data_IF_138915220436
#
_entry.id   IF_138915220436
#
_cell.length_a   1.000
_cell.length_b   1.000
_cell.length_c   1.000
_cell.angle_alpha   90.00
_cell.angle_beta   90.00
_cell.angle_gamma   90.00
#
_symmetry.space_group_name_H-M   'P 1'
#
loop_
_entity.id
_entity.type
_entity.pdbx_description
1 polymer ?
#
# COMPACT_ATOMS: atom_id res chain seq x y z
N UNK A 1 8.43 -25.51 -3.23
CA UNK A 1 8.43 -24.57 -3.84
C UNK A 1 9.66 -24.56 -4.45
N UNK A 2 10.25 -24.51 -5.94
CA UNK A 2 11.57 -24.49 -6.23
C UNK A 2 12.89 -23.26 -5.62
N UNK A 3 13.91 -23.74 -6.11
CA UNK A 3 15.03 -23.06 -5.64
C UNK A 3 14.70 -21.28 -5.87
N UNK A 4 14.95 -21.06 -7.64
CA UNK A 4 14.31 -19.75 -8.44
C UNK A 4 13.06 -19.34 -7.35
N UNK A 5 12.10 -19.79 -7.34
CA UNK A 5 10.79 -19.44 -6.78
C UNK A 5 11.09 -18.71 -5.30
N UNK A 6 12.06 -19.06 -4.67
CA UNK A 6 12.59 -18.52 -2.87
C UNK A 6 13.38 -17.37 -3.19
N UNK A 7 14.42 -17.50 -4.47
CA UNK A 7 15.64 -16.46 -4.56
C UNK A 7 14.58 -15.31 -4.88
N UNK A 8 13.61 -15.56 -5.83
CA UNK A 8 12.90 -14.15 -6.75
C UNK A 8 11.94 -13.55 -5.63
N UNK A 9 11.59 -14.07 -5.12
CA UNK A 9 10.47 -14.01 -2.91
C UNK A 9 11.60 -12.79 -2.16
N UNK A 10 12.78 -13.68 -2.46
CA UNK A 10 13.88 -13.06 -1.64
C UNK A 10 14.32 -11.95 -2.25
N UNK A 11 14.27 -11.29 -3.17
CA UNK A 11 14.53 -10.25 -3.94
C UNK A 11 13.62 -8.85 -3.29
N UNK A 12 12.57 -9.06 -2.84
CA UNK A 12 11.41 -7.54 -2.29
C UNK A 12 11.85 -7.39 -1.27
N UNK A 13 12.10 -8.58 0.10
CA UNK A 13 12.97 -7.67 1.82
C UNK A 13 14.05 -7.67 1.50
N UNK A 14 14.88 -7.79 0.57
CA UNK A 14 16.09 -7.34 0.42
C UNK A 14 16.77 -6.20 -0.02
N UNK A 15 15.72 -6.03 -1.48
CA UNK A 15 16.13 -4.81 -1.72
C UNK A 15 15.58 -3.60 -1.47
N UNK A 16 14.04 -3.77 -0.45
CA UNK A 16 13.67 -2.95 0.65
C UNK A 16 14.51 -2.62 1.61
N UNK A 17 15.55 -3.67 2.16
CA UNK A 17 16.52 -3.57 3.12
C UNK A 17 17.57 -2.64 2.83
N UNK A 18 17.75 -3.20 1.49
CA UNK A 18 19.22 -2.35 0.53
C UNK A 18 18.95 -0.81 1.06
N UNK A 19 17.65 -0.33 0.25
CA UNK A 19 17.25 0.96 -0.07
C UNK A 19 17.22 1.61 1.76
N UNK A 20 17.20 1.04 2.54
CA UNK A 20 17.42 1.50 3.89
C UNK A 20 18.29 1.63 4.26
N UNK A 21 19.39 0.94 4.34
CA UNK A 21 20.64 0.94 4.63
C UNK A 21 21.26 1.97 3.49
N UNK A 22 20.96 2.11 2.19
CA UNK A 22 21.89 3.38 1.47
C UNK A 22 21.12 4.73 1.58
N UNK A 23 19.72 4.75 1.89
CA UNK A 23 18.88 5.94 2.46
C UNK A 23 18.74 5.73 4.07
N UNK A 24 19.77 6.48 5.04
CA UNK A 24 19.22 6.09 6.71
C UNK A 24 17.92 7.56 7.03
N UNK A 25 18.41 8.66 6.11
CA UNK A 25 17.63 9.72 6.23
C UNK A 25 16.30 9.82 6.04
N UNK A 26 15.51 10.64 6.89
CA UNK A 26 13.90 10.69 7.37
C UNK A 26 13.70 11.88 5.88
N UNK A 27 12.90 11.76 5.33
CA UNK A 27 12.20 12.67 4.48
C UNK A 27 11.07 13.74 5.78
N UNK A 28 10.75 14.70 4.88
CA UNK A 28 9.67 15.56 5.67
C UNK A 28 8.15 15.08 6.33
N UNK A 29 8.06 14.22 5.70
CA UNK A 29 6.65 13.94 5.59
C UNK A 29 6.69 12.29 6.49
N UNK A 30 7.93 12.28 7.03
CA UNK A 30 7.99 10.76 7.85
C UNK A 30 7.98 11.61 9.24
N UNK A 31 8.25 12.39 9.07
CA UNK A 31 8.30 13.55 10.56
C UNK A 31 7.73 13.06 12.05
N UNK A 32 6.16 12.92 11.62
CA UNK A 32 5.13 12.73 12.93
C UNK A 32 5.25 11.22 13.21
N UNK A 33 5.60 10.47 12.22
CA UNK A 33 5.62 8.64 13.07
C UNK A 33 6.80 8.07 13.20
N UNK A 34 8.18 8.89 12.56
CA UNK A 34 9.02 8.86 13.64
C UNK A 34 9.19 9.14 14.92
N UNK A 35 9.20 10.30 14.84
CA UNK A 35 9.22 10.94 16.35
C UNK A 35 7.87 11.07 17.30
N UNK A 36 6.88 10.22 17.10
CA UNK A 36 5.77 9.94 17.90
C UNK A 36 6.31 8.38 18.15
N UNK A 37 6.95 7.79 17.41
CA UNK A 37 7.53 6.29 17.98
C UNK A 37 8.35 6.43 18.92
N UNK A 38 9.86 7.41 18.67
CA UNK A 38 10.71 7.76 19.55
C UNK A 38 10.07 8.48 20.80
N UNK A 39 9.24 9.46 20.98
CA UNK A 39 8.87 9.78 21.88
C UNK A 39 8.06 8.50 22.87
N UNK A 40 7.57 7.63 22.25
CA UNK A 40 6.53 6.25 22.96
C UNK A 40 7.75 5.45 23.55
N UNK A 41 8.89 4.94 22.86
CA UNK A 41 10.25 4.32 23.16
C UNK A 41 11.08 5.53 23.91
N UNK A 42 11.59 6.47 24.51
CA UNK A 42 12.20 7.08 24.89
C UNK A 42 10.93 7.92 26.36
N UNK A 43 10.25 8.34 25.96
CA UNK A 43 9.30 8.55 27.09
C UNK A 43 8.26 7.60 27.89
N UNK A 44 7.96 6.49 27.00
CA UNK A 44 7.00 5.49 27.15
C UNK A 44 5.31 6.19 27.56
N UNK A 45 4.48 5.71 27.96
CA UNK A 45 2.69 5.99 27.71
C UNK A 45 2.36 6.57 29.58
N UNK A 46 2.50 7.79 29.61
CA UNK A 46 2.34 8.37 31.09
C UNK A 46 1.30 7.62 31.72
N UNK A 47 0.98 7.14 32.72
CA UNK A 47 -0.20 6.79 33.39
C UNK A 47 -1.08 7.79 34.47
N UNK A 48 0.25 8.63 35.49
CA UNK A 48 0.41 9.62 36.05
C UNK A 48 0.35 10.82 35.59
N UNK A 49 -0.30 12.11 36.29
CA UNK A 49 0.07 13.43 35.55
C UNK A 49 0.40 13.65 34.05
N UNK A 50 -0.80 12.80 33.22
CA UNK A 50 -0.63 12.23 31.85
C UNK A 50 -0.77 13.43 31.29
N UNK A 51 -1.26 14.66 31.08
CA UNK A 51 -1.32 16.08 30.54
C UNK A 51 0.01 16.39 30.59
N UNK A 52 0.43 17.05 32.10
CA UNK A 52 1.52 17.66 32.04
C UNK A 52 2.92 16.75 31.52
N UNK A 53 2.68 15.78 31.87
CA UNK A 53 4.31 14.92 31.02
C UNK A 53 4.08 14.92 29.71
N UNK A 54 2.79 14.45 28.95
CA UNK A 54 2.74 15.23 27.38
C UNK A 54 3.22 15.97 26.66
N UNK A 55 2.55 17.03 27.81
CA UNK A 55 2.99 18.82 27.46
C UNK A 55 4.72 18.96 27.32
N UNK A 56 5.75 18.34 28.57
CA UNK A 56 6.84 18.39 28.85
C UNK A 56 7.28 17.48 27.83
N UNK A 57 7.14 16.57 27.19
CA UNK A 57 8.13 15.36 26.26
C UNK A 57 7.84 15.11 24.73
N UNK A 58 6.35 14.98 24.62
CA UNK A 58 6.29 14.45 23.18
C UNK A 58 6.05 15.62 22.46
N UNK A 59 6.93 15.73 21.55
CA UNK A 59 7.22 16.67 20.37
C UNK A 59 6.10 17.03 19.77
N UNK A 60 4.89 16.54 19.27
CA UNK A 60 3.64 16.73 18.92
C UNK A 60 2.82 17.81 19.17
N UNK A 61 3.18 18.12 20.80
CA UNK A 61 2.37 19.56 21.56
C UNK A 61 3.28 20.90 21.11
N UNK A 62 4.51 20.87 21.13
CA UNK A 62 5.20 21.62 20.49
C UNK A 62 4.95 21.94 18.86
N UNK A 63 5.08 20.75 17.80
CA UNK A 63 5.35 20.67 16.60
C UNK A 63 4.23 19.69 16.17
N UNK A 64 2.43 19.92 16.44
CA UNK A 64 1.83 19.04 16.14
C UNK A 64 1.68 19.10 14.42
N UNK A 65 2.37 19.86 13.54
CA UNK A 65 1.95 19.87 11.88
C UNK A 65 0.69 20.86 11.39
N UNK A 66 0.24 20.01 10.31
CA UNK A 66 -1.02 21.26 10.04
C UNK A 66 -2.19 20.16 10.46
N UNK A 67 -2.01 18.71 10.86
CA UNK A 67 -3.46 18.13 10.91
C UNK A 67 -2.81 17.33 11.48
N UNK A 68 -3.63 16.60 12.53
CA UNK A 68 -2.84 15.14 13.51
C UNK A 68 -3.47 14.19 13.09
N UNK A 69 -2.01 13.78 13.10
CA UNK A 69 -2.26 12.31 12.46
C UNK A 69 -2.63 10.85 13.84
N UNK A 70 -2.72 9.73 13.12
CA UNK A 70 -3.11 8.60 14.29
C UNK A 70 -1.38 7.83 15.40
N UNK A 71 -1.98 8.14 16.12
CA UNK A 71 -0.46 7.36 16.91
C UNK A 71 -0.16 5.41 16.93
N UNK A 72 -1.56 5.23 15.91
CA UNK A 72 -1.75 4.04 15.97
C UNK A 72 -0.59 3.09 15.36
N UNK A 73 -0.17 3.72 14.27
CA UNK A 73 1.24 2.97 13.44
C UNK A 73 2.75 3.39 14.48
N UNK A 74 3.12 4.82 14.99
CA UNK A 74 3.66 5.00 15.79
C UNK A 74 3.78 3.67 17.16
N UNK A 75 2.71 3.69 17.78
CA UNK A 75 2.53 2.54 19.11
C UNK A 75 2.98 1.36 18.67
N UNK A 76 2.41 0.61 17.68
CA UNK A 76 2.74 -0.78 17.11
C UNK A 76 4.48 -0.90 16.80
N UNK A 77 5.12 0.11 16.13
CA UNK A 77 6.43 0.09 15.65
C UNK A 77 7.26 0.34 17.35
N UNK A 78 6.85 0.79 18.43
CA UNK A 78 7.61 1.33 19.46
C UNK A 78 7.38 -0.05 20.32
N UNK A 79 5.98 -0.66 20.09
CA UNK A 79 5.69 -1.61 21.09
C UNK A 79 6.61 -3.38 20.49
N UNK A 80 6.66 -3.01 18.91
CA UNK A 80 7.53 -3.93 18.87
C UNK A 80 8.63 -4.30 18.37
N UNK A 81 9.29 -2.67 18.23
CA UNK A 81 10.65 -2.04 18.03
C UNK A 81 11.22 -1.90 19.44
N UNK A 82 10.22 -1.92 20.44
CA UNK A 82 11.02 -2.09 21.78
C UNK A 82 12.13 -3.00 22.26
N UNK A 83 11.68 -4.49 22.37
CA UNK A 83 12.55 -5.47 22.54
C UNK A 83 14.14 -5.27 22.08
N UNK A 84 13.80 -4.81 20.67
CA UNK A 84 14.84 -5.14 19.71
C UNK A 84 15.97 -3.91 19.93
N UNK A 85 15.59 -2.35 20.03
CA UNK A 85 16.08 -1.68 20.49
C UNK A 85 16.24 -1.63 21.64
N UNK A 86 16.47 -2.16 22.97
CA UNK A 86 16.96 -2.50 23.89
C UNK A 86 17.89 -3.28 24.18
N UNK A 87 18.01 -4.23 22.90
CA UNK A 87 19.26 -5.29 22.71
C UNK A 87 20.34 -4.71 21.97
N UNK A 88 19.75 -3.82 20.47
CA UNK A 88 20.81 -3.21 19.98
C UNK A 88 21.08 -1.66 20.20
N UNK A 89 20.72 -1.01 20.82
CA UNK A 89 20.77 -0.09 21.48
C UNK A 89 19.71 1.27 20.74
N UNK A 90 20.04 2.60 22.36
CA UNK A 90 18.89 3.65 21.06
C UNK A 90 19.30 3.66 19.75
N UNK A 91 20.79 4.18 19.29
CA UNK A 91 21.58 4.52 18.18
C UNK A 91 20.81 3.65 17.27
N UNK A 92 20.38 2.82 17.02
CA UNK A 92 19.55 2.14 15.98
C UNK A 92 18.43 1.85 16.24
N UNK A 93 17.44 2.88 16.73
CA UNK A 93 15.70 3.00 17.10
C UNK A 93 15.05 2.86 15.92
N UNK A 94 15.94 4.54 14.71
CA UNK A 94 15.22 4.64 13.56
C UNK A 94 15.30 3.57 13.03
N UNK A 95 16.19 2.86 12.29
CA UNK A 95 16.63 2.13 11.41
C UNK A 95 15.97 0.27 11.95
N UNK A 96 15.53 -0.15 12.57
CA UNK A 96 14.97 -0.69 13.63
C UNK A 96 13.23 -0.55 13.17
N UNK A 97 12.71 0.69 13.94
CA UNK A 97 11.30 0.53 13.31
C UNK A 97 11.01 1.18 12.02
N UNK A 98 11.78 1.82 11.06
CA UNK A 98 11.86 1.76 9.81
C UNK A 98 12.20 0.23 9.43
N UNK A 99 12.70 -0.97 9.50
CA UNK A 99 13.24 -2.40 8.96
C UNK A 99 11.95 -3.02 9.25
N UNK A 100 11.42 -2.88 10.50
CA UNK A 100 10.03 -3.56 10.72
C UNK A 100 8.34 -2.98 10.00
N UNK A 101 8.24 -2.00 9.58
CA UNK A 101 7.70 -1.50 8.92
C UNK A 101 7.97 -1.82 6.76
N UNK A 102 9.67 -1.46 6.96
CA UNK A 102 9.75 -2.58 5.34
C UNK A 102 9.45 -3.60 5.26
N UNK A 103 9.56 -5.29 6.10
CA UNK A 103 9.43 -6.07 6.27
C UNK A 103 8.18 -6.75 6.83
N UNK A 104 7.32 -5.45 7.28
CA UNK A 104 5.67 -5.61 6.84
C UNK A 104 5.11 -6.09 5.74
N UNK A 105 5.56 -4.22 5.13
CA UNK A 105 5.27 -4.19 3.78
C UNK A 105 5.98 -5.19 2.63
N UNK A 106 6.93 -6.35 2.84
CA UNK A 106 7.52 -6.93 1.96
C UNK A 106 6.55 -8.50 1.89
N UNK A 107 6.12 -8.33 3.33
CA UNK A 107 5.14 -9.59 4.05
C UNK A 107 3.92 -9.20 2.91
N UNK A 108 3.62 -8.33 3.13
CA UNK A 108 2.28 -8.19 2.08
C UNK A 108 2.46 -8.35 0.54
N UNK A 109 3.33 -8.05 0.35
CA UNK A 109 3.89 -8.38 -1.44
C UNK A 109 4.14 -9.70 -1.70
N UNK A 110 4.96 -10.58 -0.47
CA UNK A 110 5.28 -11.46 -0.53
C UNK A 110 3.90 -12.85 -0.66
N UNK A 111 2.69 -12.17 0.11
CA UNK A 111 1.28 -13.01 0.02
C UNK A 111 0.66 -12.62 -1.06
N UNK A 112 0.84 -11.48 -1.71
CA UNK A 112 0.31 -10.79 -2.96
C UNK A 112 0.79 -11.72 -3.62
N UNK A 113 1.96 -11.84 -4.04
CA UNK A 113 2.56 -13.05 -4.77
C UNK A 113 2.43 -14.13 -5.04
N UNK A 114 2.71 -14.77 -3.82
CA UNK A 114 1.96 -16.27 -3.59
C UNK A 114 0.21 -16.35 -3.79
N UNK A 115 -0.48 -15.09 -3.44
CA UNK A 115 -1.72 -15.53 -4.18
C UNK A 115 -2.14 -15.30 -5.46
N UNK A 116 -1.59 -14.72 -6.10
CA UNK A 116 -1.34 -14.88 -7.44
C UNK A 116 -0.48 -15.72 -7.81
N UNK A 117 0.46 -16.70 -7.29
CA UNK A 117 1.00 -17.76 -7.92
C UNK A 117 0.08 -18.92 -7.60
N UNK A 118 -0.88 -18.96 -6.87
CA UNK A 118 -2.36 -19.87 -6.42
C UNK A 118 -3.02 -19.62 -7.29
N UNK A 119 -3.11 -18.25 -7.93
CA UNK A 119 -4.25 -18.06 -8.73
C UNK A 119 -4.14 -18.32 -9.86
N UNK A 120 -2.93 -18.06 -10.59
CA UNK A 120 -2.37 -17.46 -11.78
C UNK A 120 -1.73 -18.16 -12.18
N UNK A 121 -0.96 -18.83 -11.23
CA UNK A 121 0.05 -20.06 -12.56
C UNK A 121 1.64 -19.48 -11.89
N UNK A 122 2.50 -20.12 -11.50
CA UNK A 122 4.06 -19.54 -11.04
C UNK A 122 4.69 -18.52 -11.75
N UNK A 123 4.60 -18.62 -12.76
CA UNK A 123 5.20 -17.80 -14.30
C UNK A 123 4.39 -16.37 -14.22
N UNK A 124 3.64 -16.35 -14.14
CA UNK A 124 2.88 -14.66 -13.64
C UNK A 124 3.10 -14.43 -12.34
N UNK A 125 3.29 -15.65 -11.20
CA UNK A 125 4.24 -14.62 -9.63
C UNK A 125 5.77 -14.27 -10.09
N UNK A 126 6.50 -15.16 -10.93
CA UNK A 126 7.53 -15.06 -10.90
C UNK A 126 7.93 -13.27 -12.42
N UNK A 127 6.74 -13.21 -13.82
CA UNK A 127 7.17 -11.96 -13.89
C UNK A 127 6.79 -10.08 -12.99
N UNK A 128 5.20 -10.86 -11.99
CA UNK A 128 5.27 -9.67 -11.10
C UNK A 128 6.12 -9.46 -10.05
N UNK A 129 7.02 -10.62 -9.53
CA UNK A 129 8.29 -10.06 -8.72
C UNK A 129 9.33 -9.57 -9.22
N UNK A 130 9.20 -9.79 -10.63
CA UNK A 130 10.61 -9.28 -11.77
C UNK A 130 10.24 -7.37 -11.98
N UNK A 131 8.94 -7.33 -12.15
CA UNK A 131 8.57 -6.24 -12.82
C UNK A 131 8.10 -5.01 -11.41
N UNK A 132 7.78 -5.93 -10.36
CA UNK A 132 7.82 -5.00 -8.74
C UNK A 132 9.27 -4.53 -8.66
N UNK A 133 10.13 -5.61 -8.45
CA UNK A 133 11.65 -5.29 -8.52
C UNK A 133 12.35 -4.45 -9.42
N UNK A 134 12.07 -4.50 -10.43
CA UNK A 134 12.85 -3.45 -11.00
C UNK A 134 11.94 -1.73 -11.06
N UNK A 135 10.84 -1.67 -10.12
CA UNK A 135 10.15 -0.44 -9.85
C UNK A 135 10.60 0.74 -8.62
N UNK A 136 11.42 1.36 -8.81
CA UNK A 136 11.90 2.10 -7.24
C UNK A 136 11.14 2.89 -6.38
N UNK A 137 10.41 2.86 -6.35
CA UNK A 137 9.36 3.63 -5.63
C UNK A 137 8.51 2.82 -4.81
N UNK A 138 7.86 1.36 -5.22
CA UNK A 138 7.49 1.09 -3.88
C UNK A 138 8.34 0.54 -3.13
N UNK A 139 9.29 -0.68 -3.73
CA UNK A 139 10.65 -1.04 -2.48
C UNK A 139 11.46 0.44 -2.42
N UNK A 140 11.52 1.31 -2.36
CA UNK A 140 12.33 2.59 -1.55
C UNK A 140 11.44 3.09 -0.69
N UNK A 141 10.08 3.13 -1.14
CA UNK A 141 9.82 4.12 0.80
C UNK A 141 8.60 2.88 1.28
N UNK A 142 8.89 1.69 0.90
CA UNK A 142 8.11 0.40 1.72
C UNK A 142 8.82 0.66 3.37
N UNK A 143 10.00 0.76 3.64
CA UNK A 143 10.53 0.85 5.02
C UNK A 143 10.47 2.20 5.55
N UNK A 144 9.93 3.36 4.74
CA UNK A 144 9.99 4.70 5.13
C UNK A 144 8.53 5.10 5.94
N UNK A 145 8.26 5.84 6.98
CA UNK A 145 7.19 5.84 7.81
C UNK A 145 6.16 6.86 7.35
N UNK A 146 6.02 6.78 6.46
CA UNK A 146 4.73 7.23 6.05
C UNK A 146 3.18 6.74 5.96
N UNK A 147 2.28 7.41 6.54
CA UNK A 147 1.08 7.35 6.78
C UNK A 147 0.56 6.07 5.72
N UNK A 148 1.37 6.26 4.05
CA UNK A 148 0.71 5.62 3.00
C UNK A 148 1.61 3.95 3.53
N UNK A 149 2.31 3.90 3.83
CA UNK A 149 3.29 2.85 3.85
C UNK A 149 2.64 1.45 5.13
N UNK A 150 1.69 2.67 5.91
CA UNK A 150 1.53 1.43 6.87
C UNK A 150 -0.52 1.13 6.22
N UNK A 151 -0.85 1.93 5.58
CA UNK A 151 -1.76 1.38 4.80
C UNK A 151 -1.67 0.61 3.50
N UNK A 152 -0.87 0.79 2.92
CA UNK A 152 0.08 0.27 2.22
C UNK A 152 0.17 -1.36 2.41
N UNK A 153 0.56 -1.68 2.86
CA UNK A 153 0.33 -3.61 3.81
C UNK A 153 -1.09 -3.77 3.63
N UNK A 154 -1.46 -3.13 4.37
CA UNK A 154 -3.53 -3.31 4.31
C UNK A 154 -4.25 -3.80 3.20
N UNK A 155 -3.86 -2.07 2.32
CA UNK A 155 -4.30 -2.33 0.74
C UNK A 155 -3.62 -3.61 0.06
N UNK A 156 -2.92 -3.86 -0.20
CA UNK A 156 -2.17 -4.97 -0.70
C UNK A 156 -2.41 -6.69 -0.06
N UNK A 157 -2.59 -6.60 0.94
CA UNK A 157 -3.08 -8.08 1.97
C UNK A 157 -4.55 -7.76 1.31
N UNK A 158 -5.50 -6.72 1.17
CA UNK A 158 -6.75 -6.67 0.42
C UNK A 158 -6.87 -7.46 -0.39
N UNK A 159 -6.43 -6.64 -1.55
CA UNK A 159 -6.09 -6.60 -3.19
C UNK A 159 -5.65 -8.66 -3.18
N UNK A 160 -4.69 -9.20 -2.68
CA UNK A 160 -4.57 -10.61 -2.56
C UNK A 160 -5.55 -10.86 -2.40
N UNK A 161 -6.59 -10.83 -1.32
CA UNK A 161 -7.64 -11.72 -1.49
C UNK A 161 -8.74 -11.38 -2.16
N UNK A 162 -8.66 -10.34 -3.06
CA UNK A 162 -9.37 -10.54 -4.31
C UNK A 162 -8.97 -11.22 -5.48
N UNK A 163 -7.91 -12.12 -5.57
CA UNK A 163 -7.04 -12.73 -6.31
C UNK A 163 -8.11 -13.98 -6.84
N UNK A 164 -8.42 -14.03 -7.93
CA UNK A 164 -8.45 -15.73 -7.81
C UNK A 164 -7.80 -16.93 -6.99
N UNK A 165 -8.48 -17.79 -6.90
CA UNK A 165 -8.54 -18.85 -6.17
C UNK A 165 -9.07 -20.23 -6.50
N UNK A 166 -8.02 -21.34 -6.64
CA UNK A 166 -8.64 -22.26 -6.63
C UNK A 166 -9.39 -23.31 -5.94
N UNK A 167 -9.66 -22.67 -4.78
CA UNK A 167 -11.17 -22.91 -3.88
C UNK A 167 -11.78 -21.80 -3.94
N UNK A 168 -13.24 -22.22 -4.76
CA UNK A 168 -14.05 -20.65 -4.92
C UNK A 168 -14.89 -20.83 -3.68
N UNK A 169 -14.85 -21.77 -2.78
CA UNK A 169 -15.76 -21.99 -1.13
C UNK A 169 -14.64 -20.80 -0.39
N UNK A 170 -13.63 -20.41 -0.90
CA UNK A 170 -13.37 -19.44 0.07
C UNK A 170 -13.13 -18.01 -0.10
N UNK A 171 -13.53 -17.67 -1.08
CA UNK A 171 -14.08 -16.46 -2.09
C UNK A 171 -14.30 -15.46 -1.18
N UNK A 172 -16.09 -15.76 -0.60
CA UNK A 172 -16.69 -14.68 0.11
C UNK A 172 -15.74 -14.58 1.18
N UNK A 173 -15.21 -15.61 2.26
CA UNK A 173 -14.61 -14.66 3.38
C UNK A 173 -13.07 -14.19 3.02
N UNK A 174 -12.57 -14.58 1.92
CA UNK A 174 -11.56 -13.54 1.47
C UNK A 174 -11.87 -12.30 1.21
N UNK A 175 -13.05 -12.45 0.14
CA UNK A 175 -13.84 -11.04 -0.12
C UNK A 175 -14.30 -10.28 1.25
N UNK A 176 -14.84 -10.40 2.35
CA UNK A 176 -14.85 -10.23 3.52
C UNK A 176 -13.33 -9.39 4.29
N UNK A 177 -12.56 -10.34 4.11
CA UNK A 177 -11.19 -9.93 4.70
C UNK A 177 -10.70 -8.64 3.86
N UNK A 178 -10.91 -8.68 2.93
CA UNK A 178 -10.36 -7.53 1.73
C UNK A 178 -10.80 -6.26 2.13
N UNK A 179 -12.37 -6.39 2.65
CA UNK A 179 -13.17 -5.25 2.74
C UNK A 179 -13.29 -4.54 3.69
N UNK A 180 -12.73 -5.28 5.02
CA UNK A 180 -12.13 -5.17 6.33
C UNK A 180 -10.68 -4.57 6.62
N UNK A 181 -9.78 -4.88 5.72
CA UNK A 181 -8.55 -4.28 5.47
C UNK A 181 -8.71 -3.21 5.07
N UNK A 182 -9.29 -2.91 3.77
CA UNK A 182 -9.21 -1.35 3.32
C UNK A 182 -10.19 -0.47 4.42
N UNK A 183 -11.22 -1.15 5.09
CA UNK A 183 -11.74 -0.12 5.84
C UNK A 183 -11.07 0.17 7.08
N UNK A 184 -9.91 -0.56 7.65
CA UNK A 184 -9.04 -0.36 8.66
C UNK A 184 -7.75 0.62 8.05
N UNK A 185 -7.79 0.45 6.78
CA UNK A 185 -6.89 1.19 5.83
C UNK A 185 -7.15 3.01 5.82
N UNK A 186 -8.64 2.52 5.46
CA UNK A 186 -8.80 4.51 5.45
C UNK A 186 -9.41 4.47 6.33
N UNK A 187 -9.75 4.19 7.68
CA UNK A 187 -10.50 4.82 8.27
C UNK A 187 -9.10 5.05 9.94
N UNK A 188 -8.36 4.39 9.80
CA UNK A 188 -7.15 4.97 10.69
C UNK A 188 -6.17 5.79 9.72
N UNK A 189 -5.25 5.10 9.19
CA UNK A 189 -4.35 5.73 8.49
C UNK A 189 -4.27 6.80 7.43
N UNK A 190 -5.05 6.40 6.17
CA UNK A 190 -5.25 7.27 4.84
C UNK A 190 -6.40 6.92 4.47
N UNK A 191 -7.30 8.46 4.76
CA UNK A 191 -8.78 8.78 4.12
C UNK A 191 -9.05 8.53 2.32
N UNK A 192 -7.77 8.74 1.86
CA UNK A 192 -8.21 8.23 0.81
C UNK A 192 -8.09 6.83 -0.14
N UNK A 193 -7.82 6.06 1.07
CA UNK A 193 -8.25 4.82 0.58
C UNK A 193 -9.70 4.05 0.57
N UNK A 194 -10.58 4.98 1.15
CA UNK A 194 -12.24 4.99 1.38
C UNK A 194 -12.44 5.18 -0.24
N UNK A 195 -11.78 5.84 -1.32
CA UNK A 195 -12.09 5.68 -2.84
C UNK A 195 -11.80 4.27 -3.05
N UNK A 196 -10.45 3.99 -3.29
CA UNK A 196 -10.01 2.54 -3.51
C UNK A 196 -11.54 1.55 -2.92
N UNK A 197 -11.67 1.60 -1.32
CA UNK A 197 -12.73 0.98 -1.42
C UNK A 197 -13.55 1.03 -2.22
N UNK A 198 -14.16 2.52 -2.47
CA UNK A 198 -15.33 2.74 -3.20
C UNK A 198 -15.56 1.98 -4.53
N UNK A 199 -14.63 1.79 -5.05
CA UNK A 199 -13.90 1.91 -6.45
C UNK A 199 -13.89 0.50 -6.62
N UNK A 200 -13.94 -0.15 -5.97
CA UNK A 200 -13.49 -1.87 -5.64
C UNK A 200 -14.68 -2.79 -5.41
N UNK A 201 -15.34 -1.68 -3.78
CA UNK A 201 -16.87 -1.99 -3.96
C UNK A 201 -18.18 -2.36 -4.85
N UNK A 202 -17.71 -1.13 -5.97
CA UNK A 202 -18.56 -1.05 -6.79
C UNK A 202 -18.48 -1.61 -8.10
N UNK A 203 -17.17 -2.15 -8.44
CA UNK A 203 -16.57 -2.96 -9.24
C UNK A 203 -17.39 -4.30 -9.25
N UNK A 204 -17.04 -4.94 -7.64
CA UNK A 204 -17.95 -6.30 -7.48
C UNK A 204 -19.32 -6.54 -7.32
N UNK A 205 -19.67 -5.31 -7.37
CA UNK A 205 -21.23 -5.46 -7.55
C UNK A 205 -21.85 -5.03 -8.85
N UNK A 206 -21.06 -4.12 -9.63
CA UNK A 206 -21.33 -3.98 -10.72
C UNK A 206 -20.78 -5.42 -11.55
N UNK A 207 -19.62 -6.37 -11.11
CA UNK A 207 -19.53 -7.76 -11.87
C UNK A 207 -19.90 -8.46 -11.34
N UNK A 208 -21.34 -8.60 -10.28
CA UNK A 208 -22.33 -9.58 -9.31
C UNK A 208 -21.30 -10.42 -8.71
N UNK A 209 -19.90 -10.23 -8.64
CA UNK A 209 -19.24 -11.02 -7.36
C UNK A 209 -19.42 -10.86 -6.20
N UNK A 210 -20.64 -9.89 -5.75
CA UNK A 210 -20.57 -9.39 -4.43
C UNK A 210 -22.28 -8.65 -4.26
N UNK A 211 -22.91 -9.29 -3.16
CA UNK A 211 -24.42 -8.06 -2.84
C UNK A 211 -24.24 -7.08 -1.96
N UNK A 212 -25.04 -5.96 -2.17
CA UNK A 212 -24.92 -4.94 -0.90
C UNK A 212 -24.76 -5.36 0.51
N UNK A 213 -25.52 -6.25 0.94
CA UNK A 213 -25.44 -6.67 2.31
C UNK A 213 -24.42 -7.37 2.94
N UNK A 214 -23.88 -8.28 1.67
CA UNK A 214 -22.23 -8.91 2.19
C UNK A 214 -20.87 -8.24 1.94
N UNK A 215 -21.40 -6.74 1.43
CA UNK A 215 -20.10 -5.68 1.66
C UNK A 215 -21.00 -4.65 2.90
N UNK A 216 -21.74 -4.54 3.19
CA UNK A 216 -22.34 -3.52 4.17
C UNK A 216 -21.55 -4.45 5.52
N UNK A 217 -22.30 -5.29 5.74
CA UNK A 217 -21.64 -6.72 7.07
C UNK A 217 -20.18 -5.85 7.82
N UNK A 218 -19.53 -6.63 6.32
CA UNK A 218 -17.96 -6.58 7.07
C UNK A 218 -17.52 -5.13 7.43
N UNK A 219 -17.86 -4.09 6.41
CA UNK A 219 -17.56 -2.65 6.91
C UNK A 219 -18.55 -2.37 7.67
N UNK A 220 -19.52 -2.42 8.08
CA UNK A 220 -19.96 -1.45 9.52
C UNK A 220 -18.97 -2.75 10.91
N UNK A 221 -18.50 -3.80 10.27
CA UNK A 221 -18.07 -4.19 11.71
C UNK A 221 -16.93 -3.43 11.71
N UNK A 222 -16.20 -3.78 10.40
CA UNK A 222 -14.48 -2.91 10.29
C UNK A 222 -14.40 -1.80 10.83
N UNK A 223 -15.41 -1.19 10.52
CA UNK A 223 -15.15 0.50 10.62
C UNK A 223 -15.38 1.02 12.05
N UNK A 224 -16.67 0.00 12.41
CA UNK A 224 -17.19 0.26 14.57
C UNK A 224 -15.36 0.07 15.33
N UNK A 225 -14.71 -1.21 14.85
CA UNK A 225 -13.79 -1.99 15.67
C UNK A 225 -12.62 -0.49 15.40
N UNK A 226 -12.62 0.08 13.88
CA UNK A 226 -11.24 0.97 13.78
C UNK A 226 -11.52 2.03 14.27
N UNK A 227 -12.84 3.08 14.69
CA UNK A 227 -13.07 3.67 15.37
C UNK A 227 -12.83 3.08 16.90
N UNK A 228 -13.23 2.50 17.26
CA UNK A 228 -12.93 2.10 18.46
C UNK A 228 -11.35 1.54 19.19
N UNK A 229 -10.72 1.74 18.08
CA UNK A 229 -9.30 2.01 18.36
C UNK A 229 -8.51 2.80 18.33
N UNK A 230 -8.90 3.53 16.88
CA UNK A 230 -8.53 4.97 16.50
C UNK A 230 -8.55 6.15 17.42
N UNK A 231 -10.25 6.19 17.87
CA UNK A 231 -10.62 7.11 18.57
C UNK A 231 -10.27 7.84 19.85
N UNK A 232 -10.39 6.63 20.57
CA UNK A 232 -9.65 6.58 21.97
C UNK A 232 -7.98 6.44 22.20
N UNK A 233 -7.78 5.82 21.53
CA UNK A 233 -6.05 6.11 21.57
C UNK A 233 -5.43 7.24 20.91
N UNK A 234 -5.81 7.76 19.54
CA UNK A 234 -5.79 9.01 19.67
C UNK A 234 -5.57 9.78 20.29
N UNK A 235 -7.42 10.42 21.41
CA UNK A 235 -7.83 11.05 21.58
C UNK A 235 -7.06 11.39 23.33
N UNK A 236 -6.12 9.65 23.21
CA UNK A 236 -5.45 10.04 24.71
C UNK A 236 -4.30 10.57 24.03
N UNK A 237 -3.07 9.81 23.21
CA UNK A 237 -2.15 10.73 23.03
C UNK A 237 -2.35 12.64 22.61
N UNK A 238 -3.32 12.81 21.73
CA UNK A 238 -3.70 14.42 21.09
C UNK A 238 -4.23 14.78 22.78
N UNK A 239 -4.63 14.60 23.90
CA UNK A 239 -5.25 15.01 25.27
C UNK A 239 -6.75 15.81 25.11
N UNK A 240 -7.49 15.06 23.56
CA UNK A 240 -8.81 15.79 23.50
C UNK A 240 -9.37 14.70 22.28
N UNK A 241 -11.12 14.63 22.33
CA UNK A 241 -11.99 13.81 21.32
C UNK A 241 -11.26 14.12 20.25
N UNK A 242 -10.83 12.92 19.50
CA UNK A 242 -10.24 13.23 18.13
C UNK A 242 -9.97 11.71 16.80
N UNK A 243 -10.72 11.82 16.03
CA UNK A 243 -10.40 11.48 15.14
C UNK A 243 -9.44 11.87 13.51
N UNK A 244 -8.45 11.51 13.58
CA UNK A 244 -7.34 12.17 13.31
C UNK A 244 -7.59 12.23 11.79
N UNK A 245 -7.93 10.61 10.65
CA UNK A 245 -8.20 10.82 9.70
C UNK A 245 -9.76 11.41 9.33
N UNK A 246 -10.65 11.68 9.89
CA UNK A 246 -11.87 12.71 9.91
C UNK A 246 -11.64 13.97 9.83
N UNK A 247 -10.65 14.54 10.94
CA UNK A 247 -10.33 16.22 10.74
C UNK A 247 -9.05 15.77 9.47
N UNK A 248 -8.30 15.13 8.97
CA UNK A 248 -7.70 15.61 8.23
C UNK A 248 -8.32 15.09 6.60
N UNK A 249 -9.52 13.97 6.86
CA UNK A 249 -10.28 14.94 5.47
C UNK A 249 -11.07 16.09 5.20
N UNK A 250 -11.80 16.17 5.77
CA UNK A 250 -12.46 18.01 6.14
C UNK A 250 -11.34 19.00 5.96
N UNK A 251 -10.09 19.07 6.85
CA UNK A 251 -9.31 20.49 6.72
C UNK A 251 -8.22 20.09 4.79
N UNK A 252 -8.32 18.88 4.19
CA UNK A 252 -7.74 18.77 3.40
C UNK A 252 -8.62 18.51 2.06
N UNK A 253 -9.67 17.75 2.16
CA UNK A 253 -10.58 17.46 0.88
C UNK A 253 -12.13 18.57 0.74
N UNK A 254 -12.44 19.02 2.56
CA UNK A 254 -13.27 19.87 2.24
C UNK A 254 -13.19 21.32 1.99
N UNK A 255 -12.50 21.75 3.05
CA UNK A 255 -11.56 23.07 3.58
C UNK A 255 -10.76 23.45 2.02
N UNK A 256 -10.13 22.35 1.30
CA UNK A 256 -9.45 22.77 0.03
C UNK A 256 -8.12 23.07 0.40
N UNK A 257 -7.41 23.27 1.95
CA UNK A 257 -6.48 23.59 2.04
C UNK A 257 -5.05 22.54 1.80
N UNK A 258 -5.30 21.17 1.29
CA UNK A 258 -4.07 20.47 0.21
C UNK A 258 -3.57 21.62 -0.40
N UNK A 259 -4.23 22.75 -1.34
CA UNK A 259 -3.57 23.05 -2.49
C UNK A 259 -2.39 24.21 -1.63
N UNK A 260 -2.21 24.63 -0.73
CA UNK A 260 -1.44 25.23 0.13
C UNK A 260 0.01 24.50 -0.60
N UNK A 261 -0.05 23.38 -0.56
CA UNK A 261 1.24 22.32 -0.41
C UNK A 261 1.33 22.29 -2.04
N UNK A 262 1.00 23.12 -2.71
CA UNK A 262 0.95 22.97 -4.13
C UNK A 262 0.16 22.38 -5.01
N UNK A 263 0.00 22.54 -6.45
CA UNK A 263 -1.41 21.91 -7.09
C UNK A 263 -0.45 21.48 -8.65
N UNK A 264 -1.44 20.51 -9.15
CA UNK A 264 -1.27 20.14 -10.35
C UNK A 264 -2.25 19.50 -11.36
N UNK A 265 -2.11 19.58 -12.39
CA UNK A 265 -3.29 19.53 -13.59
C UNK A 265 -3.97 17.97 -13.21
N UNK A 266 -5.28 17.89 -13.75
CA UNK A 266 -5.66 16.73 -13.46
C UNK A 266 -5.47 15.51 -13.97
N UNK A 267 -4.85 15.86 -14.80
CA UNK A 267 -4.05 14.19 -15.77
C UNK A 267 -2.29 14.28 -15.31
N UNK A 268 -2.27 14.64 -14.20
CA UNK A 268 -0.23 14.75 -13.08
C UNK A 268 -0.69 12.73 -13.11
N UNK A 269 -1.55 12.15 -12.57
CA UNK A 269 -0.96 10.85 -12.37
C UNK A 269 -1.02 10.06 -13.54
N UNK A 270 -1.57 10.41 -14.56
CA UNK A 270 -1.63 9.56 -15.62
C UNK A 270 -0.50 9.75 -16.86
N UNK A 271 -0.28 11.26 -16.04
CA UNK A 271 1.13 11.63 -16.92
C UNK A 271 2.24 11.35 -16.73
N UNK A 272 2.27 11.42 -14.89
CA UNK A 272 3.41 11.85 -14.44
C UNK A 272 3.75 10.56 -13.59
N UNK A 273 2.91 10.16 -12.53
CA UNK A 273 3.07 9.70 -11.05
C UNK A 273 2.97 8.03 -12.05
N UNK A 274 2.08 7.74 -12.50
CA UNK A 274 2.10 6.09 -12.79
C UNK A 274 3.05 5.80 -13.62
N UNK A 275 3.31 6.47 -14.79
CA UNK A 275 4.45 6.28 -15.20
C UNK A 275 6.22 6.07 -14.51
N UNK A 276 6.44 6.73 -13.69
CA UNK A 276 7.65 7.09 -12.60
C UNK A 276 7.33 5.47 -11.61
N UNK A 277 5.78 5.73 -11.58
CA UNK A 277 5.64 4.66 -10.68
C UNK A 277 5.45 3.16 -11.10
N UNK A 278 5.40 2.70 -12.05
CA UNK A 278 5.52 1.64 -12.74
C UNK A 278 6.82 0.89 -13.70
N UNK A 279 7.33 1.97 -13.90
CA UNK A 279 9.02 2.13 -14.65
C UNK A 279 8.92 1.96 -16.16
N UNK A 280 8.57 0.45 -15.99
CA UNK A 280 8.75 -0.50 -17.26
C UNK A 280 7.95 0.54 -18.23
N UNK A 281 8.21 0.76 -19.65
CA UNK A 281 7.25 1.59 -20.57
C UNK A 281 6.68 0.70 -21.13
N UNK A 282 6.69 -0.79 -21.06
CA UNK A 282 6.24 -1.61 -22.00
C UNK A 282 4.74 -1.64 -21.30
N UNK A 283 4.35 -1.08 -19.45
CA UNK A 283 3.38 -1.71 -19.23
C UNK A 283 1.82 -1.13 -19.31
N UNK A 284 2.17 0.16 -19.41
CA UNK A 284 0.84 0.71 -20.11
C UNK A 284 0.49 0.33 -21.48
N UNK A 285 1.64 0.30 -22.50
CA UNK A 285 1.45 0.35 -23.98
C UNK A 285 0.96 -1.10 -24.80
N UNK A 286 1.74 -1.88 -23.94
CA UNK A 286 1.19 -3.42 -24.35
C UNK A 286 0.92 -4.29 -23.42
N UNK A 287 1.67 -5.01 -22.17
CA UNK A 287 1.34 -5.39 -21.42
C UNK A 287 -0.07 -5.84 -21.03
N UNK A 288 -0.61 -4.45 -20.29
CA UNK A 288 -1.89 -4.19 -19.59
C UNK A 288 -2.87 -4.62 -20.70
N UNK A 289 -2.61 -3.78 -22.05
CA UNK A 289 -3.80 -4.03 -23.02
C UNK A 289 -3.64 -5.55 -23.29
N UNK A 290 -2.77 -6.56 -23.43
CA UNK A 290 -2.36 -7.70 -23.94
C UNK A 290 -3.23 -8.31 -22.92
N UNK A 291 -3.11 -8.18 -21.33
CA UNK A 291 -4.21 -8.79 -20.61
C UNK A 291 -5.30 -8.74 -20.44
N UNK A 292 -5.89 -7.15 -20.97
CA UNK A 292 -7.18 -7.05 -21.36
C UNK A 292 -7.90 -8.06 -22.25
N UNK A 293 -7.38 -7.50 -23.39
CA UNK A 293 -7.77 -8.37 -24.65
C UNK A 293 -7.82 -9.54 -24.57
N UNK A 294 -6.92 -10.54 -24.54
CA UNK A 294 -7.02 -11.98 -24.12
C UNK A 294 -7.96 -12.42 -23.44
N UNK A 295 -8.81 -13.63 -24.14
CA UNK A 295 -9.71 -14.09 -23.88
C UNK A 295 -9.18 -14.81 -21.93
N UNK A 296 -8.43 -15.57 -22.32
CA UNK A 296 -7.97 -16.01 -21.09
C UNK A 296 -7.29 -15.42 -19.86
N UNK A 297 -7.74 -13.93 -19.83
CA UNK A 297 -6.79 -13.29 -18.64
C UNK A 297 -7.65 -11.89 -18.43
N UNK A 298 -8.32 -11.96 -19.76
CA UNK A 298 -9.22 -9.85 -19.69
C UNK A 298 -10.33 -10.13 -18.26
N UNK A 299 -10.78 -11.36 -17.86
CA UNK A 299 -11.92 -10.91 -16.74
C UNK A 299 -10.70 -10.76 -15.21
N UNK A 300 -9.64 -11.83 -15.11
CA UNK A 300 -8.74 -11.18 -14.49
C UNK A 300 -8.10 -9.93 -13.86
N UNK A 301 -7.75 -9.04 -15.37
CA UNK A 301 -7.18 -8.47 -15.40
C UNK A 301 -8.00 -6.85 -15.40
N UNK A 302 -9.37 -7.19 -15.81
CA UNK A 302 -10.33 -5.66 -15.47
C UNK A 302 -10.61 -5.56 -13.80
N UNK A 303 -10.10 -6.56 -12.76
CA UNK A 303 -10.89 -6.96 -11.75
C UNK A 303 -9.65 -6.31 -11.21
N UNK A 304 -8.35 -5.99 -11.56
CA UNK A 304 -7.14 -5.20 -11.55
C UNK A 304 -6.99 -4.28 -11.87
N UNK A 305 -7.23 -3.73 -12.85
CA UNK A 305 -7.20 -2.61 -13.59
C UNK A 305 -7.97 -1.36 -13.31
N UNK A 306 -9.40 -2.02 -13.38
CA UNK A 306 -10.78 -1.04 -13.60
C UNK A 306 -11.05 -0.98 -11.86
N UNK A 307 -10.83 -0.98 -10.84
CA UNK A 307 -10.79 -0.48 -9.73
C UNK A 307 -9.61 0.42 -9.23
N UNK A 308 -8.33 -0.06 -9.62
CA UNK A 308 -7.20 1.03 -9.23
C UNK A 308 -7.13 2.21 -10.03
N UNK A 309 -7.60 2.20 -11.53
CA UNK A 309 -7.51 3.41 -12.68
C UNK A 309 -8.67 4.13 -12.44
N UNK A 310 -10.03 3.42 -11.50
CA UNK A 310 -11.33 4.47 -11.25
C UNK A 310 -10.52 5.43 -10.34
N UNK A 311 -10.17 4.33 -9.03
CA UNK A 311 -9.22 5.19 -8.05
C UNK A 311 -8.29 6.47 -8.27
N UNK A 312 -7.58 6.36 -9.50
CA UNK A 312 -6.74 7.29 -9.44
C UNK A 312 -7.37 8.30 -10.48
N UNK A 313 -8.44 7.97 -11.46
CA UNK A 313 -9.22 9.23 -11.52
C UNK A 313 -10.28 9.55 -11.15
N UNK A 314 -10.56 9.55 -10.23
CA UNK A 314 -11.41 10.35 -9.02
C UNK A 314 -10.61 10.72 -8.28
N UNK A 315 -9.77 10.30 -8.02
CA UNK A 315 -8.49 11.19 -7.05
C UNK A 315 -7.98 12.12 -7.60
N UNK A 316 -7.80 12.29 -9.12
CA UNK A 316 -7.05 13.40 -9.80
C UNK A 316 -8.09 14.38 -9.71
N UNK A 317 -9.15 14.84 -9.15
CA UNK A 317 -10.00 15.20 -9.04
C UNK A 317 -9.09 16.34 -8.11
N UNK A 318 -8.59 15.93 -6.99
CA UNK A 318 -7.76 16.90 -5.68
C UNK A 318 -6.60 17.60 -6.53
N UNK A 319 -6.97 18.97 -6.12
CA UNK A 319 -6.00 19.93 -6.79
C UNK A 319 -4.20 19.40 -6.43
N UNK A 320 -4.00 19.16 -5.09
CA UNK A 320 -3.16 18.40 -4.83
C UNK A 320 -2.70 17.12 -5.09
N UNK A 321 -1.24 17.20 -5.08
CA UNK A 321 -1.17 15.41 -5.41
C UNK A 321 0.37 14.80 -5.67
N UNK A 322 0.16 14.01 -5.02
CA UNK A 322 1.68 13.33 -4.62
C UNK A 322 1.88 11.50 -5.59
N UNK A 323 2.74 11.58 -5.83
CA UNK A 323 2.86 9.79 -5.91
C UNK A 323 2.46 8.55 -4.90
N UNK A 324 2.54 9.01 -3.73
CA UNK A 324 2.63 8.27 -2.76
C UNK A 324 0.99 8.03 -2.21
N UNK A 325 0.04 9.11 -2.92
CA UNK A 325 -1.32 8.79 -2.36
C UNK A 325 -1.64 7.71 -3.49
N UNK A 326 -1.05 7.57 -4.70
CA UNK A 326 -1.92 5.85 -5.82
C UNK A 326 -1.04 5.18 -5.24
N UNK A 327 -0.10 4.71 -4.61
CA UNK A 327 0.97 3.71 -4.29
C UNK A 327 0.13 2.11 -4.44
N UNK A 328 -0.84 2.56 -3.59
CA UNK A 328 -2.00 1.33 -3.72
C UNK A 328 -2.35 0.29 -5.07
N UNK A 329 -2.37 1.54 -6.27
CA UNK A 329 -3.07 0.94 -7.38
C UNK A 329 -1.75 0.36 -7.87
N UNK A 330 -0.33 0.24 -7.74
CA UNK A 330 0.74 -0.33 -7.95
C UNK A 330 0.58 -2.07 -7.83
N UNK A 331 0.98 -2.64 -7.00
CA UNK A 331 0.25 -4.21 -7.15
C UNK A 331 -0.54 -4.66 -7.96
N UNK A 332 -1.28 -4.44 -7.92
CA UNK A 332 -2.74 -4.78 -9.26
C UNK A 332 -2.29 -4.26 -10.37
N UNK A 333 -1.66 -3.32 -10.92
CA UNK A 333 -1.44 -2.81 -12.31
C UNK A 333 -0.76 -3.89 -12.63
N UNK A 334 0.42 -3.88 -11.78
CA UNK A 334 1.52 -4.59 -12.13
C UNK A 334 1.26 -6.07 -12.45
N UNK A 335 0.44 -6.98 -11.41
CA UNK A 335 -0.15 -7.91 -11.66
C UNK A 335 -0.62 -8.54 -12.78
N UNK A 336 -1.61 -7.28 -13.81
CA UNK A 336 -2.10 -7.05 -15.02
C UNK A 336 -1.36 -7.32 -16.04
N UNK A 337 0.07 -5.99 -15.70
CA UNK A 337 1.25 -6.38 -16.84
C UNK A 337 1.44 -7.69 -16.59
N UNK A 338 1.65 -8.27 -15.21
CA UNK A 338 2.31 -9.73 -15.01
C UNK A 338 1.46 -10.81 -16.17
N UNK A 339 0.34 -10.56 -15.89
CA UNK A 339 -0.59 -11.22 -16.66
C UNK A 339 -0.01 -11.38 -18.66
N UNK A 340 0.14 -9.86 -18.80
CA UNK A 340 0.26 -10.06 -20.07
C UNK A 340 0.92 -10.28 -20.56
N UNK A 341 2.95 -10.26 -19.82
CA UNK A 341 4.01 -10.34 -20.03
C UNK A 341 4.00 -11.98 -19.98
N UNK A 342 3.33 -12.91 -19.36
CA UNK A 342 3.44 -14.44 -19.14
C UNK A 342 2.42 -15.10 -20.49
N UNK A 343 1.21 -14.24 -20.60
CA UNK A 343 0.56 -14.38 -22.13
C UNK A 343 1.83 -14.34 -23.29
N UNK A 344 2.65 -13.54 -23.49
CA UNK A 344 3.60 -13.19 -24.76
C UNK A 344 4.78 -14.10 -24.54
N UNK A 345 5.22 -14.36 -22.99
CA UNK A 345 6.77 -15.23 -23.37
C UNK A 345 5.99 -16.82 -23.14
N UNK A 346 5.24 -17.17 -22.74
CA UNK A 346 4.43 -19.06 -23.11
C UNK A 346 4.49 -18.56 -24.26
N UNK A 347 4.10 -17.94 -25.43
CA UNK A 347 3.97 -17.63 -26.75
C UNK A 347 5.25 -17.80 -27.76
N UNK A 348 6.35 -17.33 -26.84
CA UNK A 348 7.64 -16.98 -27.19
C UNK A 348 8.65 -18.09 -28.94
N UNK A 349 7.86 -18.91 -29.02
CA UNK A 349 8.54 -20.11 -29.70
C UNK A 349 7.56 -20.15 -31.02
N UNK A 350 6.26 -19.48 -30.86
CA UNK A 350 5.25 -19.36 -31.65
C UNK A 350 4.83 -18.51 -32.84
N UNK A 351 5.36 -17.61 -32.89
CA UNK A 351 6.22 -16.40 -33.91
C UNK A 351 7.66 -15.68 -33.64
N UNK A 352 8.38 -15.05 -35.06
CA UNK A 352 9.02 -14.42 -34.45
C UNK A 352 8.69 -12.78 -33.47
N UNK A 353 7.39 -12.38 -34.38
CA UNK A 353 6.91 -11.44 -33.33
C UNK A 353 6.81 -11.85 -31.78
N UNK A 354 6.80 -12.98 -31.41
CA UNK A 354 6.37 -13.34 -29.99
C UNK A 354 7.87 -13.62 -29.67
N UNK A 355 8.89 -14.03 -30.53
CA UNK A 355 10.19 -14.30 -29.94
C UNK A 355 10.73 -12.80 -29.54
N UNK A 356 10.92 -11.56 -30.57
CA UNK A 356 11.60 -10.14 -30.22
C UNK A 356 10.72 -9.93 -28.91
N UNK A 357 8.97 -9.70 -29.08
CA UNK A 357 8.61 -8.88 -27.83
C UNK A 357 9.13 -9.81 -26.57
N UNK A 358 9.27 -10.94 -26.43
CA UNK A 358 10.25 -12.08 -25.28
C UNK A 358 11.47 -11.47 -25.05
N UNK A 359 12.30 -11.13 -25.77
CA UNK A 359 13.36 -10.20 -25.61
C UNK A 359 13.38 -9.09 -24.65
N UNK A 360 12.56 -7.99 -25.75
CA UNK A 360 12.30 -6.83 -25.28
C UNK A 360 11.35 -6.94 -23.50
N UNK A 361 11.00 -8.31 -23.68
CA UNK A 361 10.57 -8.01 -21.95
C UNK A 361 11.91 -8.19 -21.19
N UNK A 362 12.55 -8.95 -21.14
CA UNK A 362 13.38 -9.16 -20.50
C UNK A 362 14.44 -8.18 -20.30
N UNK A 363 14.63 -7.40 -21.69
CA UNK A 363 15.35 -6.15 -21.77
C UNK A 363 14.50 -4.88 -20.65
N UNK A 364 12.83 -5.13 -20.61
CA UNK A 364 12.59 -4.14 -20.31
C UNK A 364 12.85 -4.32 -18.72
N UNK A 365 13.19 -5.26 -17.86
CA UNK A 365 13.24 -5.65 -16.39
C UNK A 365 14.50 -4.92 -16.13
N UNK A 366 15.22 -4.37 -16.88
CA UNK A 366 16.70 -4.11 -16.29
C UNK A 366 16.75 -2.60 -16.82
N UNK A 367 15.63 -1.89 -17.15
CA UNK A 367 15.15 -0.43 -17.53
C UNK A 367 14.78 0.20 -16.41
#
# INVERSE_FOLDING_TARGET
MKLPDIVLLGLIPSLITIHLLLSPDTKVEESFNIQATHDVLVYGTPTSDIASRFRASYDHFDFPGAVPRTFVGPVLLAGIGGPIVSLFGFAHAQLVVRLLLGLANAAALILFARSLGKGLGVDVQRWWILLLASQFHVIFYASRTLPNMFAFALTTLASANLLPHPNPRISSPRQRVAVSLLVFAAAIFRSEVALLLATTGLYLLLTSQTTIPRLIRPFAVSFTVALVVSVPLDSYFWQKPLWPELWGFYYNAVLGSSSNWGVSPWHFYFTSALPRLLVNPLTFILLIPVALTQPGTSNVARGLVIPSLLFVAIYSIQPHKEARFIFYAVPPLTAAAALGTNYIFARRTKSLVFALASSALCLSILA
#
